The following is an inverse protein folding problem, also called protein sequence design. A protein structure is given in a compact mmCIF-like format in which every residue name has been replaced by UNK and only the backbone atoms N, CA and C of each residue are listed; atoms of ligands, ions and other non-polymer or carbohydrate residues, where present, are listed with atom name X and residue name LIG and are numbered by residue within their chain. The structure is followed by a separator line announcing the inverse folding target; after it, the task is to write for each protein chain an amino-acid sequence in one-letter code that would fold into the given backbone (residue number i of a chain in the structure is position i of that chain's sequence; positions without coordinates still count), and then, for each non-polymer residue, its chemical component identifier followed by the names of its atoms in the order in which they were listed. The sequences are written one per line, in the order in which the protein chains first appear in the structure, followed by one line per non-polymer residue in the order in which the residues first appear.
data_IF_978052342981
#
_entry.id   IF_978052342981
#
_cell.length_a   1.000
_cell.length_b   1.000
_cell.length_c   1.000
_cell.angle_alpha   90.00
_cell.angle_beta   90.00
_cell.angle_gamma   90.00
#
_symmetry.space_group_name_H-M   'P 1'
#
loop_
_entity.id
_entity.type
_entity.pdbx_description
1 polymer ?
#
# COMPACT_ATOMS: atom_id res chain seq x y z
N UNK A 1 -10.15 -39.39 -0.45
CA UNK A 1 -8.67 -38.48 -0.86
C UNK A 1 -8.88 -37.24 -0.50
N UNK A 2 -10.08 -36.95 -0.68
CA UNK A 2 -10.80 -35.63 -0.98
C UNK A 2 -11.62 -34.89 0.51
N UNK A 3 -11.73 -35.23 1.70
CA UNK A 3 -11.82 -34.29 2.91
C UNK A 3 -10.99 -33.76 3.65
N UNK A 4 -9.89 -33.86 3.51
CA UNK A 4 -8.46 -33.07 4.00
C UNK A 4 -7.74 -31.96 2.73
N UNK A 5 -8.45 -32.48 1.81
CA UNK A 5 -8.28 -30.81 0.57
C UNK A 5 -9.54 -29.86 1.42
N UNK A 6 -10.98 -30.81 1.24
CA UNK A 6 -12.51 -29.47 1.76
C UNK A 6 -11.84 -29.38 3.07
N UNK A 7 -11.01 -29.64 3.84
CA UNK A 7 -10.84 -28.90 5.25
C UNK A 7 -10.10 -28.10 5.34
N UNK A 8 -8.94 -28.01 4.18
CA UNK A 8 -7.90 -27.09 4.40
C UNK A 8 -8.81 -25.64 3.44
N UNK A 9 -9.75 -25.94 2.62
CA UNK A 9 -10.44 -24.88 2.09
C UNK A 9 -11.46 -24.52 2.72
N UNK A 10 -11.81 -25.37 3.88
CA UNK A 10 -12.80 -24.84 5.13
C UNK A 10 -12.02 -23.55 5.87
N UNK A 11 -11.02 -24.10 6.28
CA UNK A 11 -10.06 -23.07 7.08
C UNK A 11 -9.82 -22.24 6.33
N UNK A 12 -9.93 -21.23 4.98
CA UNK A 12 -9.70 -20.29 4.44
C UNK A 12 -10.90 -19.50 4.32
N UNK A 13 -11.62 -19.86 5.50
CA UNK A 13 -13.03 -18.27 5.43
C UNK A 13 -12.24 -16.95 6.23
N UNK A 14 -12.12 -16.15 5.00
CA UNK A 14 -11.62 -14.69 5.51
C UNK A 14 -12.69 -14.17 5.94
N UNK A 15 -12.44 -13.17 7.36
CA UNK A 15 -13.26 -12.29 7.50
C UNK A 15 -13.42 -10.87 6.83
N UNK A 16 -14.76 -10.52 5.98
CA UNK A 16 -15.06 -9.50 5.27
C UNK A 16 -14.38 -8.23 5.96
N UNK A 17 -13.91 -7.46 5.33
CA UNK A 17 -13.64 -6.01 5.68
C UNK A 17 -13.27 -5.18 4.62
N UNK A 18 -12.90 -3.39 5.24
CA UNK A 18 -12.83 -2.53 4.37
C UNK A 18 -11.24 -2.69 4.33
N UNK A 19 -10.16 -2.32 3.76
CA UNK A 19 -8.70 -2.04 3.56
C UNK A 19 -8.40 -0.57 3.13
N UNK A 20 -7.73 -0.30 4.23
CA UNK A 20 -7.38 1.88 4.15
C UNK A 20 -6.31 1.43 4.37
N UNK A 21 -5.53 1.60 3.32
CA UNK A 21 -4.00 1.81 3.23
C UNK A 21 -3.40 3.05 4.13
N UNK A 22 -4.06 4.25 3.77
CA UNK A 22 -4.19 5.36 4.90
C UNK A 22 -5.20 6.13 5.11
N UNK A 23 -5.10 6.73 6.31
CA UNK A 23 -6.16 7.81 7.37
C UNK A 23 -5.54 8.93 7.60
N UNK A 24 -5.87 10.09 6.84
CA UNK A 24 -5.58 11.47 6.96
C UNK A 24 -6.82 12.34 8.13
N UNK A 25 -6.48 13.62 8.33
CA UNK A 25 -7.59 14.09 9.39
C UNK A 25 -8.90 13.82 8.82
N UNK A 26 -9.17 13.93 7.08
CA UNK A 26 -10.57 14.36 6.57
C UNK A 26 -10.87 13.57 5.30
N UNK A 27 -9.94 12.80 5.14
CA UNK A 27 -9.05 11.86 3.88
C UNK A 27 -8.89 10.31 4.24
N UNK A 28 -9.99 9.45 3.59
CA UNK A 28 -9.64 7.92 3.58
C UNK A 28 -8.95 7.20 2.77
N UNK A 29 -7.68 7.08 2.44
CA UNK A 29 -7.20 6.26 1.11
C UNK A 29 -7.86 4.94 1.44
N UNK A 30 -8.25 5.03 0.46
CA UNK A 30 -9.31 3.24 0.48
C UNK A 30 -8.81 2.47 -0.92
N UNK A 31 -7.94 0.68 -0.22
CA UNK A 31 -7.94 -0.13 -1.39
C UNK A 31 -9.81 -0.70 -1.63
N UNK A 32 -10.70 -0.67 -0.90
CA UNK A 32 -11.55 -1.26 -1.40
C UNK A 32 -12.13 -2.36 0.14
N UNK A 33 -13.01 -3.03 -0.82
CA UNK A 33 -13.28 -4.42 0.18
C UNK A 33 -12.40 -5.72 0.17
N UNK A 34 -12.12 -6.36 1.24
CA UNK A 34 -10.78 -7.21 1.13
C UNK A 34 -11.57 -8.25 2.14
N UNK A 35 -10.53 -9.68 2.51
CA UNK A 35 -10.88 -10.84 3.59
C UNK A 35 -9.53 -10.79 4.39
N UNK A 36 -9.95 -10.23 5.63
CA UNK A 36 -8.56 -10.70 6.38
C UNK A 36 -8.57 -12.43 6.62
N UNK A 37 -7.52 -13.04 6.41
CA UNK A 37 -7.22 -14.40 5.80
C UNK A 37 -6.62 -15.36 7.32
N UNK A 38 -6.27 -16.21 7.07
CA UNK A 38 -5.81 -16.91 8.37
C UNK A 38 -6.15 -18.42 8.83
N UNK A 39 -5.22 -19.02 9.47
CA UNK A 39 -5.52 -20.44 9.75
C UNK A 39 -6.59 -20.54 11.24
N UNK A 40 -6.07 -19.74 12.07
CA UNK A 40 -6.80 -19.18 13.44
C UNK A 40 -8.23 -18.78 13.16
N UNK A 41 -8.48 -19.33 14.69
CA UNK A 41 -10.26 -19.60 14.56
C UNK A 41 -10.62 -18.14 14.11
N UNK A 42 -11.86 -17.82 13.75
CA UNK A 42 -12.36 -17.29 13.31
C UNK A 42 -12.62 -15.99 14.41
N UNK A 43 -13.54 -16.48 15.41
CA UNK A 43 -13.36 -15.66 16.47
C UNK A 43 -12.61 -14.66 17.12
N UNK A 44 -11.23 -15.23 16.90
CA UNK A 44 -9.99 -14.80 17.80
C UNK A 44 -9.86 -13.61 16.72
N UNK A 45 -9.85 -13.93 15.26
CA UNK A 45 -9.46 -13.38 14.25
C UNK A 45 -10.47 -11.85 14.21
N UNK A 46 -11.59 -12.25 14.44
CA UNK A 46 -12.66 -11.05 14.68
C UNK A 46 -12.53 -9.95 15.49
N UNK A 47 -12.05 -10.75 16.61
CA UNK A 47 -11.13 -10.28 17.64
C UNK A 47 -10.41 -9.00 17.80
N UNK A 48 -9.30 -9.36 17.36
CA UNK A 48 -7.89 -8.67 16.89
C UNK A 48 -8.49 -7.83 15.49
N UNK A 49 -8.98 -8.23 14.84
CA UNK A 49 -9.85 -7.13 13.50
C UNK A 49 -10.36 -5.62 14.77
N UNK A 50 -11.48 -6.13 15.43
CA UNK A 50 -11.91 -5.13 15.96
C UNK A 50 -11.42 -4.64 17.40
N UNK A 51 -10.16 -4.84 17.33
CA UNK A 51 -9.09 -4.71 18.54
C UNK A 51 -8.11 -3.76 17.55
N UNK A 52 -7.83 -3.36 15.97
CA UNK A 52 -6.60 -3.19 15.38
C UNK A 52 -5.75 -3.74 15.66
N UNK A 53 -5.33 -5.04 16.01
CA UNK A 53 -3.90 -5.99 16.45
C UNK A 53 -4.09 -6.87 15.93
N UNK A 54 -4.48 -6.91 14.44
CA UNK A 54 -4.81 -8.28 13.31
C UNK A 54 -3.48 -8.26 12.88
N UNK A 55 -2.60 -9.68 13.05
CA UNK A 55 -1.70 -9.52 11.57
C UNK A 55 -1.70 -10.50 11.18
N UNK A 56 -1.61 -10.28 9.49
CA UNK A 56 -1.44 -11.46 8.80
C UNK A 56 -2.23 -11.47 7.13
N UNK A 57 -2.45 -12.10 6.57
CA UNK A 57 -2.66 -11.99 5.19
C UNK A 57 -4.27 -11.31 5.51
N UNK A 58 -4.15 -10.22 3.86
CA UNK A 58 -5.12 -9.10 3.52
C UNK A 58 -5.08 -9.50 1.97
N UNK A 59 -6.20 -10.47 1.85
CA UNK A 59 -6.62 -10.52 -0.21
C UNK A 59 -7.73 -9.33 0.01
N UNK A 60 -7.28 -8.27 -0.89
CA UNK A 60 -8.40 -7.57 -1.44
C UNK A 60 -8.88 -7.95 -3.26
N UNK A 61 -10.24 -7.11 -2.92
CA UNK A 61 -10.64 -6.89 -4.13
C UNK A 61 -10.99 -8.67 -4.87
N UNK A 62 -11.48 -9.15 -6.18
CA UNK A 62 -11.61 -10.11 -6.85
C UNK A 62 -9.69 -10.95 -7.45
N UNK A 63 -9.22 -9.86 -7.56
CA UNK A 63 -8.30 -10.46 -8.45
C UNK A 63 -6.97 -11.04 -7.39
N UNK A 64 -7.71 -11.53 -6.54
CA UNK A 64 -6.89 -12.55 -5.67
C UNK A 64 -5.44 -11.84 -5.23
N UNK A 65 -4.65 -10.58 -5.17
CA UNK A 65 -3.61 -10.31 -4.17
C UNK A 65 -3.79 -10.37 -2.87
N UNK A 66 -2.83 -11.04 -2.30
CA UNK A 66 -2.58 -11.21 -0.96
C UNK A 66 -1.76 -10.39 -0.40
N UNK A 67 -1.55 -9.97 0.67
CA UNK A 67 -0.72 -8.18 0.90
C UNK A 67 -0.90 -8.78 2.31
N UNK A 68 0.25 -8.65 3.12
CA UNK A 68 0.67 -8.63 4.58
C UNK A 68 -0.02 -7.15 5.12
N UNK A 69 -0.85 -7.75 6.19
CA UNK A 69 -1.67 -6.64 7.09
C UNK A 69 -0.94 -4.67 7.78
N UNK A 70 0.73 -5.37 7.84
CA UNK A 70 1.34 -4.20 8.06
C UNK A 70 1.31 -3.13 6.76
N UNK A 71 1.18 -3.42 5.82
CA UNK A 71 1.03 -2.21 4.69
C UNK A 71 -0.24 -1.75 4.75
N UNK A 72 -1.29 -1.88 5.15
CA UNK A 72 -2.70 -1.10 5.96
C UNK A 72 -2.29 -0.41 7.44
N UNK A 73 -2.74 0.66 7.29
CA UNK A 73 -3.14 1.55 8.30
C UNK A 73 -4.53 0.80 9.16
N UNK A 74 -5.91 0.92 8.32
CA UNK A 74 -6.65 -0.14 9.07
C UNK A 74 -7.57 -0.64 8.38
N UNK A 75 -7.85 -1.71 8.99
CA UNK A 75 -8.72 -3.13 8.64
C UNK A 75 -10.02 -3.48 9.02
N UNK A 76 -10.94 -2.13 9.43
CA UNK A 76 -12.52 -2.10 9.95
C UNK A 76 -13.01 -3.14 9.39
N UNK A 77 -13.75 -4.19 10.09
CA UNK A 77 -15.02 -5.09 9.67
C UNK A 77 -15.62 -3.98 8.71
N UNK A 78 -16.20 -5.14 7.50
CA UNK A 78 -17.28 -4.60 7.02
C UNK A 78 -18.35 -3.54 7.03
N UNK A 79 -18.84 -3.92 8.29
CA UNK A 79 -20.26 -3.25 8.98
C UNK A 79 -19.45 -1.61 9.63
N UNK A 80 -18.27 -1.88 9.89
CA UNK A 80 -17.71 -0.45 11.29
C UNK A 80 -17.17 0.83 10.21
N UNK A 81 -17.62 0.26 8.93
CA UNK A 81 -17.00 1.69 7.57
C UNK A 81 -18.45 1.23 6.49
N UNK A 82 -19.04 2.70 6.41
CA UNK A 82 -20.33 2.75 5.73
C UNK A 82 -19.75 3.72 3.96
N UNK A 83 -19.99 3.56 3.10
CA UNK A 83 -19.71 4.00 1.88
C UNK A 83 -20.86 4.65 1.48
N UNK A 84 -20.92 5.94 1.65
CA UNK A 84 -21.83 6.99 1.31
C UNK A 84 -22.46 7.15 0.06
N UNK A 85 -21.51 7.50 -1.01
CA UNK A 85 -21.22 7.56 -2.46
C UNK A 85 -19.27 7.12 -2.50
N UNK A 86 -19.06 6.62 -4.18
CA UNK A 86 -17.85 6.85 -4.37
C UNK A 86 -16.95 7.90 -3.89
N UNK A 87 -16.98 9.01 -3.21
CA UNK A 87 -16.53 10.02 -2.75
C UNK A 87 -16.91 10.11 -1.12
N UNK A 88 -17.46 9.64 -0.53
CA UNK A 88 -17.70 10.04 1.09
C UNK A 88 -18.23 8.47 2.16
N UNK A 89 -17.71 8.28 2.74
CA UNK A 89 -17.50 7.34 3.57
C UNK A 89 -17.53 7.76 5.34
N UNK A 90 -18.45 6.95 6.01
CA UNK A 90 -18.48 7.14 7.67
C UNK A 90 -17.81 5.86 8.18
N UNK A 91 -16.86 6.41 9.27
CA UNK A 91 -15.75 5.14 9.73
C UNK A 91 -15.86 6.23 11.32
N UNK A 92 -15.93 5.03 11.91
CA UNK A 92 -15.75 5.59 13.57
C UNK A 92 -16.31 6.81 14.06
N UNK A 93 -17.72 6.65 13.58
CA UNK A 93 -19.03 8.10 14.21
C UNK A 93 -17.83 9.88 13.39
N UNK A 94 -17.46 9.56 12.05
CA UNK A 94 -16.89 10.64 11.15
C UNK A 94 -16.78 10.23 10.09
N UNK A 95 -17.43 11.44 8.98
CA UNK A 95 -17.64 11.37 7.57
C UNK A 95 -16.11 11.81 6.96
N UNK A 96 -15.51 10.95 5.76
CA UNK A 96 -14.34 11.42 5.20
C UNK A 96 -14.41 11.16 3.79
N UNK A 97 -13.79 11.83 3.00
CA UNK A 97 -13.69 12.04 1.49
C UNK A 97 -12.79 11.08 1.26
N UNK A 98 -13.09 9.91 0.44
CA UNK A 98 -12.62 8.98 0.09
C UNK A 98 -11.53 8.95 -1.08
N UNK A 99 -10.86 8.41 -1.17
CA UNK A 99 -9.39 8.74 -2.49
C UNK A 99 -9.41 7.23 -2.19
N UNK A 100 -9.63 6.43 -3.41
CA UNK A 100 -9.74 5.30 -4.54
C UNK A 100 -8.15 4.97 -4.32
N UNK A 101 -7.47 3.84 -3.62
CA UNK A 101 -5.64 3.78 -3.91
C UNK A 101 -6.02 2.34 -5.11
N UNK A 102 -4.96 2.97 -5.99
CA UNK A 102 -5.03 2.10 -7.11
C UNK A 102 -4.05 1.22 -6.67
N UNK A 103 -3.99 -0.14 -7.33
CA UNK A 103 -3.42 -1.33 -7.12
C UNK A 103 -1.49 -1.51 -7.36
N UNK A 104 -1.66 -0.77 -8.11
CA UNK A 104 0.01 0.03 -7.74
C UNK A 104 0.67 0.33 -6.62
N UNK A 105 -0.40 0.69 -5.83
CA UNK A 105 0.33 1.57 -4.80
C UNK A 105 -0.02 0.99 -3.30
N UNK A 106 -0.69 -0.45 -3.60
CA UNK A 106 -0.97 -1.11 -2.34
C UNK A 106 0.28 -1.68 -1.66
N UNK A 107 1.72 -1.95 -2.42
CA UNK A 107 2.72 -2.11 -1.61
C UNK A 107 3.36 -0.94 -1.34
N UNK A 108 3.53 0.25 -1.54
CA UNK A 108 3.96 1.54 -1.47
C UNK A 108 4.28 1.78 0.14
N UNK A 109 5.51 2.19 0.75
CA UNK A 109 5.29 2.22 2.20
C UNK A 109 5.70 3.59 2.37
N UNK A 110 5.40 4.38 1.65
CA UNK A 110 5.32 6.20 2.16
C UNK A 110 4.16 6.47 2.06
N UNK A 111 3.72 7.83 2.14
CA UNK A 111 2.89 8.92 2.33
C UNK A 111 1.78 8.68 1.27
N UNK A 112 0.55 8.82 1.09
CA UNK A 112 -0.08 9.34 0.03
C UNK A 112 -0.82 9.93 -0.13
N UNK A 113 -0.36 10.54 -1.26
CA UNK A 113 -1.68 11.88 -1.43
C UNK A 113 -2.83 11.72 -2.31
N UNK A 114 -3.57 12.44 -2.21
CA UNK A 114 -5.08 12.91 -2.88
C UNK A 114 -5.31 13.26 -4.38
N UNK A 115 -5.81 13.21 -5.06
CA UNK A 115 -5.61 13.59 -6.08
C UNK A 115 -6.88 13.77 -7.09
N UNK A 116 -7.46 14.95 -7.32
CA UNK A 116 -8.68 14.54 -8.10
C UNK A 116 -8.47 13.93 -9.46
N UNK A 117 -9.24 13.22 -10.16
CA UNK A 117 -8.91 12.28 -11.29
C UNK A 117 -10.40 12.79 -12.43
N UNK A 118 -10.36 13.13 -13.18
CA UNK A 118 -12.11 12.58 -14.15
C UNK A 118 -11.77 11.56 -14.77
N UNK A 119 -12.48 10.60 -14.31
CA UNK A 119 -13.30 9.45 -15.44
C UNK A 119 -14.93 9.24 -15.45
N UNK A 120 -14.32 8.76 -16.88
CA UNK A 120 -15.98 8.98 -17.94
C UNK A 120 -16.56 9.62 -17.24
N UNK A 121 -16.80 11.46 -17.39
CA UNK A 121 -16.88 12.68 -17.12
C UNK A 121 -17.09 12.85 -15.96
N UNK A 122 -17.23 11.28 -14.57
CA UNK A 122 -17.23 11.80 -13.10
C UNK A 122 -15.43 12.60 -12.47
N UNK A 123 -16.09 13.25 -11.53
CA UNK A 123 -14.57 13.49 -10.78
C UNK A 123 -14.49 12.61 -9.46
N UNK A 124 -13.66 11.97 -9.13
CA UNK A 124 -13.33 11.32 -8.63
C UNK A 124 -12.11 11.47 -7.60
N UNK A 125 -11.68 11.21 -6.49
CA UNK A 125 -10.13 11.46 -5.78
C UNK A 125 -9.64 10.12 -5.75
N UNK A 126 -8.15 10.17 -6.63
CA UNK A 126 -7.24 8.88 -6.61
C UNK A 126 -6.19 9.05 -5.56
N UNK A 127 -5.87 8.10 -5.21
CA UNK A 127 -4.16 8.32 -4.52
C UNK A 127 -3.27 7.86 -5.30
N UNK A 128 -2.34 8.71 -4.84
CA UNK A 128 -0.50 8.68 -5.75
C UNK A 128 0.52 8.58 -4.65
N UNK A 129 1.42 8.05 -4.72
CA UNK A 129 2.72 7.86 -3.75
C UNK A 129 3.03 9.68 -3.95
N UNK A 130 3.58 9.61 -2.73
CA UNK A 130 3.92 10.87 -2.27
C UNK A 130 5.73 11.06 -2.95
N UNK A 131 5.68 11.35 -3.97
CA UNK A 131 7.41 11.36 -4.29
C UNK A 131 8.51 12.40 -4.42
N UNK A 132 7.52 13.48 -3.92
CA UNK A 132 8.16 14.60 -3.74
C UNK A 132 9.73 15.10 -3.29
N UNK A 133 9.88 14.06 -1.88
CA UNK A 133 11.00 13.75 -1.53
C UNK A 133 12.19 13.40 -2.32
N UNK A 134 11.81 12.45 -3.41
CA UNK A 134 12.62 12.13 -4.43
C UNK A 134 13.18 12.78 -5.51
N UNK A 135 11.84 13.54 -5.98
CA UNK A 135 12.03 14.58 -6.98
C UNK A 135 12.93 15.72 -6.55
N UNK A 136 12.84 15.84 -5.06
CA UNK A 136 13.98 17.16 -5.12
C UNK A 136 15.30 16.36 -4.82
N UNK A 137 15.27 15.40 -4.52
CA UNK A 137 16.79 14.63 -4.69
C UNK A 137 17.48 14.69 -5.88
N UNK A 138 16.14 14.19 -6.77
CA UNK A 138 16.80 14.20 -8.54
C UNK A 138 17.28 15.98 -8.85
N UNK A 139 16.25 16.64 -8.77
CA UNK A 139 16.53 18.11 -8.89
C UNK A 139 18.15 18.98 -8.46
N UNK A 140 18.30 18.19 -7.43
CA UNK A 140 19.39 18.87 -6.56
C UNK A 140 20.58 18.62 -7.58
N UNK A 141 21.24 19.68 -8.23
CA UNK A 141 22.40 18.85 -9.05
C UNK A 141 23.76 18.89 -8.12
N UNK A 142 24.27 17.45 -8.05
CA UNK A 142 25.19 16.49 -7.35
C UNK A 142 26.37 18.08 -6.78
N UNK A 143 25.95 18.75 -5.51
CA UNK A 143 26.83 19.59 -5.56
C UNK A 143 28.22 19.31 -5.35
N UNK A 144 28.49 17.94 -5.71
CA UNK A 144 30.10 17.60 -5.17
C UNK A 144 30.77 17.51 -6.95
N UNK A 145 31.02 19.12 -7.15
CA UNK A 145 31.93 18.86 -8.45
C UNK A 145 33.42 17.96 -8.22
N UNK A 146 33.72 16.78 -8.47
CA UNK A 146 34.55 15.99 -8.36
C UNK A 146 35.41 17.20 -9.28
N UNK A 147 36.11 17.79 -8.81
CA UNK A 147 37.65 18.58 -9.49
C UNK A 147 37.76 17.17 -10.63
N UNK A 148 38.47 18.17 -11.92
CA UNK A 148 38.96 17.43 -12.44
C UNK A 148 40.27 16.71 -12.26
N UNK A 149 40.14 15.23 -12.44
CA UNK A 149 41.14 14.39 -11.67
C UNK A 149 42.13 15.09 -12.92
N UNK A 150 43.59 15.52 -12.60
CA UNK A 150 44.38 15.84 -13.10
C UNK A 150 45.20 14.59 -13.03
N UNK A 151 45.13 13.84 -14.87
CA UNK A 151 45.25 12.99 -15.48
C UNK A 151 47.36 13.41 -15.59
N UNK A 152 47.48 12.53 -13.93
CA UNK A 152 49.07 12.00 -14.31
C UNK A 152 49.12 10.83 -14.88
N UNK A 153 50.21 11.67 -16.09
CA UNK A 153 50.61 10.54 -17.56
C UNK A 153 51.16 9.57 -16.96
N UNK A 154 50.82 8.00 -17.06
CA UNK A 154 51.49 6.83 -16.98
C UNK A 154 52.57 7.28 -18.14
N UNK A 155 53.45 7.56 -18.08
CA UNK A 155 54.87 7.78 -19.33
C UNK A 155 55.21 5.88 -18.84
N UNK A 156 54.92 5.58 -20.18
CA UNK A 156 55.93 3.83 -20.83
C UNK A 156 57.00 4.72 -21.05
N UNK A 157 57.85 4.46 -20.05
CA UNK A 157 59.46 4.64 -20.52
C UNK A 157 60.29 3.48 -20.93
N UNK A 158 60.01 2.93 -21.96
CA UNK A 158 60.58 1.33 -22.44
C UNK A 158 62.08 1.94 -21.99
N UNK A 159 62.55 0.75 -21.91
CA UNK A 159 64.07 0.67 -22.09
C UNK A 159 64.27 -0.08 -20.48
N UNK A 160 65.34 -1.34 -20.73
CA UNK A 160 66.21 -1.69 -21.55
C UNK A 160 66.32 -3.13 -21.41
N UNK A 161 66.67 -4.41 -22.26
CA UNK A 161 67.65 -4.93 -22.51
C UNK A 161 68.83 -5.89 -21.59
N UNK A 162 68.62 -7.20 -21.56
CA UNK A 162 69.80 -7.95 -21.70
C UNK A 162 69.14 -8.81 -22.46
#
# INVERSE_FOLDING_TARGET
MLKWLQDRLSRRQGIAIWVIKQLDDTTLHLCGSGMAEGTERMSRRRRALAQGTFVGPVRIGEHHEVLHSDLFARLPLHKELCLIDEREAEYAGRRYHVSWVPERCWRFQGRLISQPQRNDGALRFVSHEDVAAIRQKAVAPDATATPPRRSDGWSLTERDAD
#
